data_IF_229661098347
#
_entry.id   IF_229661098347
#
_cell.length_a   1.000
_cell.length_b   1.000
_cell.length_c   1.000
_cell.angle_alpha   90.00
_cell.angle_beta   90.00
_cell.angle_gamma   90.00
#
_symmetry.space_group_name_H-M   'P 1'
#
loop_
_entity.id
_entity.type
_entity.pdbx_description
1 polymer ?
#
# COMPACT_ATOMS: atom_id res chain seq x y z
N UNK A 1 20.43 1.72 -6.10
CA UNK A 1 19.57 1.98 -5.22
C UNK A 1 18.75 0.16 -5.04
N UNK A 2 17.80 0.66 -4.43
CA UNK A 2 17.05 -0.64 -4.50
C UNK A 2 15.94 -0.83 -5.51
N UNK A 3 15.36 -0.01 -6.01
CA UNK A 3 14.57 0.22 -7.22
C UNK A 3 15.41 1.20 -7.54
N UNK A 4 16.26 0.78 -9.04
CA UNK A 4 16.38 1.21 -10.13
C UNK A 4 15.86 1.96 -10.85
N UNK A 5 14.81 1.35 -11.46
CA UNK A 5 13.76 2.04 -12.29
C UNK A 5 13.15 3.49 -11.57
N UNK A 6 12.54 3.35 -10.45
CA UNK A 6 12.42 4.43 -10.00
C UNK A 6 12.85 5.47 -9.71
N UNK A 7 14.75 5.02 -9.49
CA UNK A 7 15.40 5.96 -9.72
C UNK A 7 15.72 6.68 -10.82
N UNK A 8 16.25 6.18 -11.62
CA UNK A 8 15.74 6.99 -13.40
C UNK A 8 14.78 7.55 -13.44
N UNK A 9 13.32 7.30 -13.25
CA UNK A 9 12.56 7.85 -13.46
C UNK A 9 12.42 9.56 -12.35
N UNK A 10 13.31 9.12 -11.68
CA UNK A 10 13.20 10.69 -10.79
C UNK A 10 14.47 11.21 -11.21
N UNK A 11 15.51 10.55 -11.65
CA UNK A 11 16.93 11.50 -12.77
C UNK A 11 16.12 12.49 -13.59
N UNK A 12 15.75 11.50 -14.44
CA UNK A 12 14.59 11.94 -15.51
C UNK A 12 13.94 12.94 -15.92
N UNK A 13 13.29 13.33 -14.53
CA UNK A 13 12.57 13.66 -13.91
C UNK A 13 12.75 15.41 -13.78
N UNK A 14 14.07 15.79 -13.08
CA UNK A 14 14.59 16.30 -12.13
C UNK A 14 15.49 16.79 -13.35
N UNK A 15 16.23 16.07 -14.71
CA UNK A 15 16.33 16.84 -16.06
C UNK A 15 15.43 17.35 -16.77
N UNK A 16 14.17 17.45 -16.92
CA UNK A 16 13.31 18.13 -17.63
C UNK A 16 12.60 17.26 -18.24
N UNK A 17 12.63 16.06 -18.43
CA UNK A 17 12.21 14.97 -19.41
C UNK A 17 10.69 14.84 -18.73
N UNK A 18 9.71 14.46 -19.94
CA UNK A 18 8.14 14.24 -19.97
C UNK A 18 8.54 12.61 -19.35
N UNK A 19 7.70 11.69 -18.76
CA UNK A 19 7.57 10.60 -18.55
C UNK A 19 6.05 10.39 -19.41
N UNK A 20 5.95 9.37 -20.17
CA UNK A 20 4.46 8.85 -20.73
C UNK A 20 4.52 7.55 -20.11
N UNK A 21 3.47 6.60 -20.03
CA UNK A 21 3.39 5.71 -20.09
C UNK A 21 1.42 5.74 -20.66
N UNK A 22 2.18 5.21 -21.77
CA UNK A 22 0.57 4.95 -22.49
C UNK A 22 -0.23 3.75 -22.36
N UNK A 23 -2.11 3.98 -22.54
CA UNK A 23 -2.45 3.04 -22.14
C UNK A 23 -2.54 1.42 -23.06
N UNK A 24 -2.15 1.85 -24.26
CA UNK A 24 -1.76 0.58 -25.05
C UNK A 24 -0.25 0.07 -24.27
N UNK A 25 0.44 0.03 -23.67
CA UNK A 25 1.85 -0.37 -23.25
C UNK A 25 1.30 -0.88 -21.42
N UNK A 26 -0.05 -1.75 -22.36
CA UNK A 26 -0.13 -2.62 -20.41
C UNK A 26 1.05 -3.62 -20.37
N UNK A 27 1.25 -4.13 -19.42
CA UNK A 27 1.77 -5.35 -18.87
C UNK A 27 1.92 -6.10 -18.08
N UNK A 28 1.15 -7.41 -18.07
CA UNK A 28 1.01 -8.36 -16.89
C UNK A 28 2.25 -8.80 -16.70
N UNK A 29 2.07 -8.79 -15.45
CA UNK A 29 3.49 -9.17 -14.58
C UNK A 29 2.90 -10.29 -13.71
N UNK A 30 3.91 -11.69 -13.75
CA UNK A 30 3.87 -12.73 -13.00
C UNK A 30 3.37 -12.56 -11.57
N UNK A 31 2.59 -13.53 -11.00
CA UNK A 31 1.73 -12.89 -9.55
C UNK A 31 3.31 -14.04 -8.61
N UNK A 32 3.52 -13.70 -7.59
CA UNK A 32 3.93 -14.36 -6.55
C UNK A 32 2.85 -15.47 -5.70
N UNK A 33 3.67 -16.27 -6.07
CA UNK A 33 2.51 -18.09 -5.42
C UNK A 33 2.40 -17.78 -4.07
N UNK A 34 3.53 -17.55 -3.54
CA UNK A 34 4.04 -17.52 -1.65
C UNK A 34 3.61 -16.57 -1.15
N UNK A 35 3.17 -16.33 0.17
CA UNK A 35 3.65 -15.17 0.85
C UNK A 35 4.91 -14.75 1.28
N UNK A 36 5.83 -15.59 1.37
CA UNK A 36 7.09 -15.41 1.63
C UNK A 36 7.46 -14.81 0.17
N UNK A 37 7.58 -15.06 -0.99
CA UNK A 37 8.00 -14.43 -2.18
C UNK A 37 7.24 -12.84 -2.13
N UNK A 38 6.28 -12.70 -1.89
CA UNK A 38 5.26 -11.64 -1.93
C UNK A 38 5.73 -10.38 -0.92
N UNK A 39 6.48 -10.91 0.08
CA UNK A 39 6.44 -10.12 0.97
C UNK A 39 8.13 -9.53 0.61
N UNK A 40 8.96 -10.32 -0.04
CA UNK A 40 10.33 -10.19 -0.04
C UNK A 40 10.38 -8.74 -0.77
N UNK A 41 9.07 -9.41 -2.60
CA UNK A 41 9.02 -8.44 -3.82
C UNK A 41 8.53 -6.82 -3.09
N UNK A 42 7.41 -7.36 -2.06
CA UNK A 42 6.88 -5.24 -1.52
C UNK A 42 7.20 -5.06 -0.49
N UNK A 43 7.89 -5.31 0.36
CA UNK A 43 9.35 -5.03 1.15
C UNK A 43 10.29 -4.65 0.11
N UNK A 44 11.00 -4.98 -1.09
CA UNK A 44 11.81 -3.93 -1.07
C UNK A 44 11.32 -2.89 -2.51
N UNK A 45 9.83 -3.48 -2.97
CA UNK A 45 9.46 -2.06 -3.47
C UNK A 45 9.14 -0.79 -2.76
N UNK A 46 8.59 -1.12 -1.43
CA UNK A 46 8.50 0.21 -0.66
C UNK A 46 9.39 0.55 -0.03
N UNK A 47 10.25 0.03 0.19
CA UNK A 47 11.83 0.67 0.89
C UNK A 47 12.31 1.31 -0.26
N UNK A 48 12.62 0.69 -1.46
CA UNK A 48 13.54 1.47 -2.62
C UNK A 48 12.25 3.04 -2.76
N UNK A 49 11.23 2.65 -2.57
CA UNK A 49 10.58 3.87 -2.71
C UNK A 49 10.65 4.59 -2.15
N UNK A 50 11.16 4.57 -0.63
CA UNK A 50 11.02 5.65 0.18
C UNK A 50 12.49 5.96 0.56
N UNK A 51 13.30 5.48 0.25
CA UNK A 51 14.45 5.55 0.02
C UNK A 51 14.90 6.39 -1.11
N UNK A 52 14.42 6.37 -2.00
CA UNK A 52 14.61 6.95 -3.26
C UNK A 52 14.22 8.32 -3.25
N UNK A 53 13.08 8.56 -2.56
CA UNK A 53 12.35 10.00 -2.01
C UNK A 53 13.60 10.74 -1.32
N UNK A 54 13.84 9.99 0.08
CA UNK A 54 15.02 10.84 0.40
C UNK A 54 15.97 11.27 0.01
N UNK A 55 16.57 10.11 -1.22
CA UNK A 55 17.85 10.56 -1.74
C UNK A 55 17.66 12.11 -2.78
N UNK A 56 16.04 12.05 -3.40
CA UNK A 56 15.97 13.53 -4.07
C UNK A 56 15.40 14.37 -3.26
N UNK A 57 14.72 14.04 -2.28
CA UNK A 57 14.59 14.84 -1.23
C UNK A 57 13.26 15.30 -1.49
N UNK A 58 12.65 16.90 -0.91
CA UNK A 58 11.05 17.07 -1.33
C UNK A 58 11.67 18.34 -2.83
N UNK A 59 10.57 18.21 -3.37
CA UNK A 59 11.03 18.55 -4.64
C UNK A 59 9.21 18.16 -5.56
N UNK A 60 8.93 19.36 -6.50
CA UNK A 60 7.80 18.85 -7.04
C UNK A 60 7.71 17.72 -7.73
N UNK A 61 8.86 17.04 -8.35
CA UNK A 61 8.36 15.70 -8.38
C UNK A 61 8.06 14.78 -6.84
N UNK A 62 9.12 14.59 -6.40
CA UNK A 62 8.74 13.79 -5.35
C UNK A 62 7.72 14.43 -4.41
N UNK A 63 7.04 15.37 -4.12
CA UNK A 63 5.67 15.85 -3.53
C UNK A 63 4.73 14.57 -3.40
N UNK A 64 4.25 14.42 -4.75
CA UNK A 64 3.48 13.44 -4.49
C UNK A 64 3.82 12.17 -3.99
N UNK A 65 5.06 11.95 -4.33
CA UNK A 65 5.62 10.53 -3.75
C UNK A 65 5.85 10.40 -2.37
N UNK A 66 5.71 11.24 -1.61
CA UNK A 66 5.80 11.93 -0.02
C UNK A 66 4.64 11.57 0.16
N UNK A 67 3.67 12.22 -0.66
CA UNK A 67 1.80 12.48 0.40
C UNK A 67 1.09 11.00 -0.28
N UNK A 68 1.70 9.79 -1.23
CA UNK A 68 1.65 8.70 -0.98
C UNK A 68 2.08 7.91 0.03
N UNK A 69 3.50 8.06 0.95
CA UNK A 69 3.53 7.61 1.66
C UNK A 69 2.96 7.57 2.90
N UNK A 70 2.94 9.24 2.98
CA UNK A 70 2.20 9.93 4.25
C UNK A 70 0.85 9.56 4.61
N UNK A 71 -0.05 9.69 3.61
CA UNK A 71 -1.34 8.65 3.37
C UNK A 71 -1.50 7.29 3.59
N UNK A 72 -0.68 6.54 2.98
CA UNK A 72 -0.76 4.99 3.55
C UNK A 72 -0.11 4.84 4.86
N UNK A 73 0.70 5.76 5.78
CA UNK A 73 0.66 5.61 7.43
C UNK A 73 -0.59 6.08 7.67
N UNK A 74 -1.39 6.78 7.59
CA UNK A 74 -2.89 6.98 8.09
C UNK A 74 -3.50 6.10 7.51
N UNK A 75 -3.48 5.35 6.78
CA UNK A 75 -4.30 4.51 6.52
C UNK A 75 -4.04 3.21 7.32
N UNK A 76 -2.49 2.89 7.88
CA UNK A 76 -2.65 1.87 8.89
C UNK A 76 -2.65 2.34 10.26
N UNK A 77 -2.66 3.60 10.67
CA UNK A 77 -3.53 4.28 11.95
C UNK A 77 -4.70 4.11 12.03
N UNK A 78 -5.50 4.31 10.93
CA UNK A 78 -6.99 3.65 10.88
C UNK A 78 -7.15 2.26 11.25
N UNK A 79 -6.14 1.74 10.44
CA UNK A 79 -6.83 0.22 10.69
C UNK A 79 -6.23 -0.11 11.69
N UNK A 80 -5.23 0.40 12.99
CA UNK A 80 -5.08 0.19 14.13
C UNK A 80 -6.06 0.18 15.09
N UNK A 81 -6.37 1.99 15.00
CA UNK A 81 -7.66 2.41 15.49
C UNK A 81 -8.77 1.11 15.55
N UNK A 82 -9.64 0.97 14.04
CA UNK A 82 -10.56 0.06 13.78
C UNK A 82 -10.21 -1.29 14.74
N UNK A 83 -8.89 -1.94 14.53
CA UNK A 83 -8.86 -3.50 14.95
C UNK A 83 -9.37 -3.01 16.63
N UNK A 84 -8.48 -1.46 17.16
CA UNK A 84 -8.62 -1.59 19.29
C UNK A 84 -9.65 -1.60 19.32
N UNK A 85 -10.35 -0.54 18.56
CA UNK A 85 -11.61 0.04 18.99
C UNK A 85 -12.85 -1.37 18.45
N UNK A 86 -12.36 -2.27 17.70
CA UNK A 86 -13.46 -3.40 17.59
C UNK A 86 -12.93 -4.67 18.75
N UNK A 87 -11.73 -4.92 19.15
CA UNK A 87 -11.11 -5.81 20.29
C UNK A 87 -11.61 -4.92 21.14
N UNK A 88 -12.02 -3.93 21.74
CA UNK A 88 -12.17 -3.05 22.85
C UNK A 88 -14.00 -3.58 22.91
N UNK A 89 -14.92 -3.23 21.97
CA UNK A 89 -16.38 -3.33 21.96
C UNK A 89 -16.54 -4.58 22.34
N UNK A 90 -15.78 -5.98 21.95
CA UNK A 90 -15.68 -7.55 21.63
C UNK A 90 -15.76 -7.59 23.61
N UNK A 91 -14.25 -7.34 23.83
CA UNK A 91 -14.35 -7.77 25.20
C UNK A 91 -14.86 -7.09 26.50
N UNK A 92 -15.51 -5.91 26.18
CA UNK A 92 -16.58 -5.32 26.96
C UNK A 92 -18.23 -5.25 26.81
N UNK A 93 -18.51 -6.24 25.87
CA UNK A 93 -19.45 -6.63 25.56
C UNK A 93 -20.99 -5.96 25.00
N UNK A 94 -19.96 -4.23 25.04
CA UNK A 94 -20.50 -3.06 24.48
C UNK A 94 -20.53 -2.47 22.92
N UNK A 95 -20.83 -3.89 22.22
CA UNK A 95 -21.28 -3.65 20.57
C UNK A 95 -22.54 -2.42 20.13
N UNK A 96 -21.68 -1.31 20.38
CA UNK A 96 -22.25 -0.16 19.84
C UNK A 96 -21.82 -0.03 18.06
N UNK A 97 -22.86 -0.57 17.31
CA UNK A 97 -23.02 -0.04 15.89
C UNK A 97 -23.27 1.29 15.67
N UNK A 98 -21.94 2.23 15.32
CA UNK A 98 -22.25 3.50 14.52
C UNK A 98 -22.50 3.48 13.27
N UNK A 99 -23.82 4.01 12.16
CA UNK A 99 -24.25 4.17 11.22
C UNK A 99 -22.76 4.85 10.48
N UNK A 100 -22.47 5.57 11.13
CA UNK A 100 -20.79 6.24 10.13
C UNK A 100 -20.15 5.60 9.78
N UNK A 101 -19.61 4.74 11.03
CA UNK A 101 -18.62 3.84 10.89
C UNK A 101 -18.69 2.58 9.97
N UNK A 102 -20.09 2.37 10.08
CA UNK A 102 -20.58 1.21 9.38
C UNK A 102 -20.53 1.88 7.90
N UNK A 103 -20.64 2.57 6.99
CA UNK A 103 -21.02 3.67 5.79
C UNK A 103 -19.62 3.37 5.68
N UNK A 104 -18.48 3.65 6.23
CA UNK A 104 -16.98 3.73 6.03
C UNK A 104 -16.76 2.71 5.29
N UNK A 105 -16.98 1.45 6.57
CA UNK A 105 -16.41 0.28 6.07
C UNK A 105 -17.18 -0.68 4.09
N UNK A 106 -18.77 -0.05 4.45
CA UNK A 106 -19.43 -0.11 3.32
C UNK A 106 -18.32 0.55 2.02
N UNK A 107 -18.26 1.41 2.21
CA UNK A 107 -17.85 2.62 1.03
C UNK A 107 -16.57 1.75 0.29
N UNK A 108 -15.27 1.14 1.64
CA UNK A 108 -14.51 0.66 1.26
C UNK A 108 -14.52 -0.66 0.67
N UNK A 109 -15.22 -1.19 1.25
CA UNK A 109 -16.00 -2.82 0.56
C UNK A 109 -16.19 -2.45 -0.73
N UNK A 110 -16.81 -1.25 -1.48
CA UNK A 110 -17.47 -1.06 -2.43
C UNK A 110 -16.31 -0.60 -3.44
N UNK A 111 -15.23 0.56 -3.28
CA UNK A 111 -14.07 0.69 -3.85
C UNK A 111 -13.15 -0.76 -4.34
N UNK A 112 -13.02 -1.33 -3.34
CA UNK A 112 -12.16 -2.53 -3.59
C UNK A 112 -12.77 -3.40 -4.39
N UNK A 113 -13.94 -3.46 -4.45
CA UNK A 113 -14.92 -4.59 -5.91
C UNK A 113 -15.17 -3.97 -7.02
N UNK A 114 -15.07 -2.56 -7.35
CA UNK A 114 -14.97 -1.97 -8.44
C UNK A 114 -13.65 -1.83 -8.99
N UNK A 115 -12.92 -1.69 -7.81
CA UNK A 115 -11.14 -1.42 -8.42
C UNK A 115 -10.23 -3.02 -8.78
N UNK A 116 -11.54 -3.94 -8.66
CA UNK A 116 -10.95 -5.31 -8.93
C UNK A 116 -11.78 -5.80 -10.38
N UNK A 117 -12.83 -5.57 -10.50
CA UNK A 117 -13.75 -5.76 -11.32
C UNK A 117 -12.83 -5.85 -13.26
N UNK A 118 -12.01 -5.03 -13.07
CA UNK A 118 -11.70 -5.45 -14.46
C UNK A 118 -10.32 -6.84 -14.34
N UNK A 119 -10.35 -7.34 -13.39
CA UNK A 119 -9.67 -8.84 -13.48
C UNK A 119 -10.62 -10.15 -13.51
N UNK A 120 -11.98 -10.06 -13.41
CA UNK A 120 -13.15 -11.07 -13.58
C UNK A 120 -14.27 -10.82 -12.32
N UNK A 121 -14.78 -11.98 -12.95
CA UNK A 121 -16.18 -12.28 -11.90
C UNK A 121 -15.54 -12.79 -9.98
N UNK A 122 -14.80 -13.41 -10.65
CA UNK A 122 -14.40 -14.67 -9.56
C UNK A 122 -13.49 -13.67 -8.45
N UNK A 123 -12.64 -12.97 -9.11
CA UNK A 123 -11.86 -12.01 -8.57
C UNK A 123 -12.50 -11.08 -7.84
N UNK A 124 -13.75 -10.38 -8.48
CA UNK A 124 -14.62 -9.12 -7.61
C UNK A 124 -15.52 -10.06 -6.82
N UNK A 125 -15.62 -11.44 -6.50
CA UNK A 125 -16.26 -12.02 -5.77
C UNK A 125 -15.92 -12.15 -4.51
N UNK A 126 -14.69 -12.46 -4.68
CA UNK A 126 -13.23 -12.80 -3.49
C UNK A 126 -12.83 -11.26 -3.11
N UNK A 127 -12.76 -9.97 -3.66
CA UNK A 127 -12.10 -9.02 -3.07
C UNK A 127 -13.41 -8.31 -2.26
N UNK A 128 -14.91 -8.74 -2.80
CA UNK A 128 -15.66 -8.52 -1.70
C UNK A 128 -16.01 -8.94 -0.54
N UNK A 129 -15.11 -9.98 0.15
CA UNK A 129 -15.13 -10.60 1.31
C UNK A 129 -14.11 -10.16 2.04
N UNK A 130 -14.58 -9.34 2.88
CA UNK A 130 -14.17 -8.65 3.82
C UNK A 130 -12.85 -9.93 4.38
N UNK A 131 -13.79 -10.78 4.73
CA UNK A 131 -12.52 -11.84 5.75
C UNK A 131 -11.33 -12.40 4.16
N UNK A 132 -11.25 -12.29 3.71
CA UNK A 132 -10.17 -12.66 2.74
C UNK A 132 -9.71 -11.30 2.52
N UNK A 133 -9.75 -10.06 2.36
CA UNK A 133 -9.04 -9.03 1.84
C UNK A 133 -8.73 -8.64 3.27
N UNK A 134 -9.33 -8.56 4.55
CA UNK A 134 -8.59 -7.79 5.89
C UNK A 134 -7.16 -8.53 5.98
N UNK A 135 -7.30 -10.05 6.14
CA UNK A 135 -5.70 -10.55 6.13
C UNK A 135 -4.84 -9.94 5.01
N UNK A 136 -5.22 -9.99 4.07
CA UNK A 136 -4.09 -9.61 2.80
C UNK A 136 -3.79 -7.99 3.04
N UNK A 137 -4.60 -6.98 3.47
CA UNK A 137 -4.48 -6.10 3.24
C UNK A 137 -3.53 -5.60 4.75
N UNK A 138 -3.82 -6.21 5.73
CA UNK A 138 -2.98 -6.22 6.92
C UNK A 138 -1.66 -6.51 6.75
N UNK A 139 -0.96 -7.85 6.23
CA UNK A 139 -0.13 -8.04 5.18
C UNK A 139 0.89 -7.14 4.72
N UNK A 140 -0.36 -6.49 3.51
CA UNK A 140 0.50 -5.13 3.23
C UNK A 140 1.02 -3.52 3.89
N UNK A 141 0.32 -4.13 5.03
CA UNK A 141 0.18 -2.73 5.82
C UNK A 141 1.89 -3.03 6.74
N UNK A 142 1.57 -4.79 7.45
CA UNK A 142 2.87 -4.74 8.20
C UNK A 142 3.96 -4.50 7.19
N UNK A 143 4.28 -4.95 5.82
CA UNK A 143 5.04 -5.02 4.92
C UNK A 143 5.70 -3.24 4.44
N UNK A 144 4.30 -2.28 4.58
CA UNK A 144 4.71 -0.84 4.62
C UNK A 144 5.43 -0.57 5.91
N UNK A 145 5.10 -0.90 7.12
CA UNK A 145 5.23 -0.59 8.70
C UNK A 145 7.03 -0.55 8.59
N UNK A 146 7.04 -2.28 8.53
CA UNK A 146 8.70 -2.00 8.34
C UNK A 146 9.46 -2.07 7.73
N UNK A 147 9.09 -1.33 5.89
CA UNK A 147 10.16 -0.70 5.54
C UNK A 147 10.12 1.03 5.66
N UNK A 148 9.19 1.54 6.31
CA UNK A 148 9.19 3.21 6.99
C UNK A 148 10.29 2.71 8.30
N UNK A 149 9.77 1.59 9.28
CA UNK A 149 10.08 1.75 10.29
C UNK A 149 12.20 1.73 9.73
N UNK A 150 12.29 0.42 9.18
CA UNK A 150 13.84 0.67 8.84
C UNK A 150 14.10 1.44 8.25
N UNK A 151 13.81 2.38 6.81
CA UNK A 151 13.91 3.27 6.47
C UNK A 151 14.55 4.68 7.39
N UNK A 152 13.79 4.99 8.18
CA UNK A 152 13.93 5.77 9.26
C UNK A 152 15.19 5.36 10.46
N UNK A 153 15.15 4.23 10.52
CA UNK A 153 16.29 3.92 11.59
C UNK A 153 17.84 3.49 10.52
N UNK A 154 17.59 3.74 9.26
CA UNK A 154 18.94 3.07 8.22
C UNK A 154 19.55 1.76 8.48
N UNK A 155 18.67 1.26 8.85
CA UNK A 155 19.51 -0.56 9.31
C UNK A 155 20.16 -0.54 7.99
N UNK A 156 21.44 -1.21 8.18
CA UNK A 156 21.88 -1.89 6.71
C UNK A 156 21.30 -2.48 5.92
N UNK A 157 21.69 -2.37 4.44
CA UNK A 157 21.38 -2.96 3.50
C UNK A 157 21.88 -4.29 3.10
N UNK A 158 21.08 -5.75 3.88
CA UNK A 158 21.00 -6.78 3.47
C UNK A 158 20.17 -6.92 2.56
N UNK A 159 20.87 -7.99 1.03
CA UNK A 159 20.21 -8.31 0.16
C UNK A 159 19.43 -10.19 0.89
#
# INVERSE_FOLDING_TARGET
ALTEDNELTFALLHLGYKIIAPRSCGLTTEVMSTWGDLWRQRYRWKRGAIENNWHYGFTRYTLKYWFLQFWGALGILATITYLVTLTYAITTGNVHIHLIWTLVTIVYMLERTVTVAARGAKQRLLAALLIIEMPYDLFLQTVHTKAVVTSIFRTSKSW
#
